data_IF_344772832715
#
_entry.id   IF_344772832715
#
_cell.length_a   1.000
_cell.length_b   1.000
_cell.length_c   1.000
_cell.angle_alpha   90.00
_cell.angle_beta   90.00
_cell.angle_gamma   90.00
#
_symmetry.space_group_name_H-M   'P 1'
#
loop_
_entity.id
_entity.type
_entity.pdbx_description
1 polymer ?
#
# COMPACT_ATOMS: atom_id res chain seq x y z
N UNK A 1 12.82 -15.40 -18.25
CA UNK A 1 12.30 -16.38 -17.22
C UNK A 1 11.03 -16.49 -17.58
N UNK A 2 10.32 -17.85 -16.99
CA UNK A 2 8.92 -18.20 -17.23
C UNK A 2 8.20 -17.59 -16.34
N UNK A 3 6.66 -17.76 -15.99
CA UNK A 3 5.87 -16.98 -15.18
C UNK A 3 6.25 -18.07 -13.61
N UNK A 4 6.81 -18.80 -13.53
CA UNK A 4 7.13 -19.40 -12.25
C UNK A 4 8.55 -18.62 -11.52
N UNK A 5 9.43 -18.58 -12.58
CA UNK A 5 10.48 -17.73 -12.25
C UNK A 5 10.13 -15.98 -11.39
N UNK A 6 9.67 -15.71 -12.14
CA UNK A 6 8.53 -14.46 -12.06
C UNK A 6 8.13 -14.40 -10.63
N UNK A 7 7.10 -15.23 -10.13
CA UNK A 7 6.24 -15.11 -8.86
C UNK A 7 7.30 -15.39 -8.47
N UNK A 8 8.18 -15.92 -8.37
CA UNK A 8 9.53 -16.49 -6.70
C UNK A 8 10.43 -15.35 -6.87
N UNK A 9 10.46 -14.74 -7.80
CA UNK A 9 11.05 -13.54 -7.66
C UNK A 9 10.36 -12.73 -7.19
N UNK A 10 9.33 -12.04 -7.47
CA UNK A 10 8.55 -10.95 -6.82
C UNK A 10 8.02 -11.56 -5.64
N UNK A 11 8.00 -12.66 -4.71
CA UNK A 11 7.66 -12.88 -3.67
C UNK A 11 8.85 -12.98 -3.08
N UNK A 12 10.39 -13.09 -3.58
CA UNK A 12 11.13 -12.71 -2.56
C UNK A 12 11.74 -11.19 -2.40
N UNK A 13 11.48 -10.24 -3.76
CA UNK A 13 11.88 -8.82 -3.62
C UNK A 13 10.61 -8.14 -2.74
N UNK A 14 9.24 -8.78 -2.61
CA UNK A 14 8.23 -8.13 -1.66
C UNK A 14 8.45 -8.81 -0.50
N UNK A 15 9.39 -9.25 -0.08
CA UNK A 15 10.11 -9.60 1.73
C UNK A 15 8.95 -11.31 1.82
N UNK A 16 8.28 -11.53 0.98
CA UNK A 16 7.31 -12.28 1.38
C UNK A 16 7.77 -13.83 1.48
N UNK A 17 8.76 -14.42 0.94
CA UNK A 17 8.91 -16.12 1.29
C UNK A 17 10.08 -15.68 1.88
N UNK A 18 11.70 -14.79 2.09
CA UNK A 18 12.33 -14.33 3.38
C UNK A 18 12.13 -12.77 3.34
N UNK A 19 13.27 -12.52 4.33
CA UNK A 19 13.46 -11.26 4.71
C UNK A 19 14.18 -10.89 5.51
N UNK A 20 15.32 -9.69 5.35
CA UNK A 20 15.91 -9.60 6.79
C UNK A 20 15.56 -8.43 7.61
N UNK A 21 14.47 -7.44 7.39
CA UNK A 21 13.86 -6.57 7.84
C UNK A 21 13.40 -7.41 9.18
N UNK A 22 13.27 -6.53 10.34
CA UNK A 22 13.34 -6.92 11.90
C UNK A 22 12.14 -5.26 12.26
N UNK A 23 12.16 -4.75 11.22
CA UNK A 23 11.78 -3.19 12.04
C UNK A 23 10.59 -2.58 11.17
N UNK A 24 8.66 -2.73 11.01
CA UNK A 24 8.22 -2.51 10.54
C UNK A 24 8.41 -0.71 9.28
N UNK A 25 9.01 -0.12 9.89
CA UNK A 25 9.26 0.68 9.25
C UNK A 25 10.07 0.79 7.87
N UNK A 26 11.53 -0.08 8.50
CA UNK A 26 12.11 -0.11 6.94
C UNK A 26 11.46 -1.02 6.03
N UNK A 27 10.43 -1.72 6.37
CA UNK A 27 9.87 -2.67 5.36
C UNK A 27 9.05 -1.49 4.72
N UNK A 28 8.41 -0.96 5.33
CA UNK A 28 7.40 0.13 4.52
C UNK A 28 8.62 1.33 3.64
N UNK A 29 9.67 1.97 4.17
CA UNK A 29 10.25 2.66 2.97
C UNK A 29 10.91 1.54 2.32
N UNK A 30 11.37 0.39 2.37
CA UNK A 30 12.08 -0.70 1.53
C UNK A 30 10.76 -1.05 0.09
N UNK A 31 9.60 -0.81 0.64
CA UNK A 31 8.54 -0.72 -0.27
C UNK A 31 7.94 0.80 -0.76
N UNK A 32 8.67 1.56 -0.09
CA UNK A 32 7.68 3.15 -0.75
C UNK A 32 6.62 3.31 -0.25
N UNK A 33 5.67 2.71 -0.34
CA UNK A 33 4.22 2.71 0.04
C UNK A 33 3.57 1.47 0.09
N UNK A 34 2.80 1.07 1.42
CA UNK A 34 1.89 0.10 0.99
C UNK A 34 0.83 0.32 1.55
N UNK A 35 -0.11 -0.14 0.45
CA UNK A 35 -2.17 0.57 0.18
C UNK A 35 -2.26 0.06 1.49
N UNK A 36 -2.78 0.65 2.82
CA UNK A 36 -3.87 1.02 3.64
C UNK A 36 -5.28 1.33 3.89
N UNK A 37 -5.90 0.87 2.72
CA UNK A 37 -7.39 1.25 2.95
C UNK A 37 -8.13 0.56 4.06
N UNK A 38 -7.65 -0.98 4.26
CA UNK A 38 -8.13 -1.37 4.92
C UNK A 38 -6.87 -1.87 6.32
N UNK A 39 -7.32 -1.37 7.47
CA UNK A 39 -6.25 -0.51 8.29
C UNK A 39 -5.80 -1.81 9.21
N UNK A 40 -6.69 -2.93 9.61
CA UNK A 40 -6.10 -3.97 10.33
C UNK A 40 -5.52 -4.86 9.59
N UNK A 41 -5.37 -5.19 7.94
CA UNK A 41 -5.26 -5.63 6.66
C UNK A 41 -3.83 -5.56 6.04
N UNK A 42 -3.67 -3.84 6.31
CA UNK A 42 -2.10 -3.16 6.41
C UNK A 42 -1.20 -3.80 7.24
N UNK A 43 -1.77 -4.02 8.49
CA UNK A 43 -0.62 -4.08 10.02
C UNK A 43 -0.68 -5.77 8.98
N UNK A 44 -1.28 -6.43 8.65
CA UNK A 44 -1.11 -7.86 8.64
C UNK A 44 -0.19 -7.77 7.34
N UNK A 45 -0.55 -7.05 6.24
CA UNK A 45 0.34 -7.07 5.63
C UNK A 45 1.77 -6.58 5.59
N UNK A 46 2.34 -5.78 6.78
CA UNK A 46 3.94 -6.34 7.45
C UNK A 46 4.22 -7.12 8.11
N UNK A 47 2.97 -7.27 8.87
CA UNK A 47 3.52 -8.81 9.75
C UNK A 47 3.34 -10.52 9.13
N UNK A 48 2.63 -10.16 8.08
CA UNK A 48 3.03 -11.44 6.81
C UNK A 48 4.43 -11.34 6.33
N UNK A 49 5.28 -10.36 6.34
CA UNK A 49 6.65 -9.81 5.63
C UNK A 49 8.19 -10.29 6.54
N UNK A 50 7.04 -9.74 8.14
CA UNK A 50 8.21 -9.55 9.27
C UNK A 50 7.86 -11.00 9.70
N UNK A 51 9.06 -11.93 10.25
CA UNK A 51 8.22 -12.97 10.97
C UNK A 51 8.32 -12.44 12.64
N UNK A 52 7.56 -13.37 13.42
CA UNK A 52 7.46 -12.95 14.80
C UNK A 52 7.26 -11.46 15.37
N UNK A 53 6.80 -10.77 14.40
CA UNK A 53 6.61 -9.34 14.60
C UNK A 53 4.66 -9.20 15.05
N UNK A 54 4.14 -8.79 16.34
CA UNK A 54 3.30 -8.83 16.81
C UNK A 54 2.28 -7.37 16.11
N UNK A 55 0.76 -7.29 15.98
CA UNK A 55 0.34 -6.05 16.02
C UNK A 55 0.44 -4.96 16.65
N UNK A 56 0.95 -5.16 17.75
CA UNK A 56 1.18 -3.93 18.85
C UNK A 56 2.79 -3.47 18.57
N UNK A 57 3.51 -4.18 17.88
CA UNK A 57 4.98 -3.88 17.30
C UNK A 57 4.49 -3.01 15.97
N UNK A 58 3.87 -3.17 15.79
CA UNK A 58 3.26 -2.49 14.47
C UNK A 58 2.53 -1.23 14.66
N UNK A 59 1.63 -1.04 15.65
CA UNK A 59 1.02 -0.15 16.59
C UNK A 59 2.18 0.96 16.71
N UNK A 60 2.75 0.40 18.03
CA UNK A 60 4.16 1.36 18.42
C UNK A 60 4.75 1.67 17.41
N UNK A 61 5.14 1.70 16.18
CA UNK A 61 5.82 1.73 14.88
C UNK A 61 5.05 3.30 14.78
N UNK A 62 3.51 2.81 14.78
CA UNK A 62 2.65 4.15 14.09
C UNK A 62 2.79 5.19 15.00
N UNK A 63 2.56 4.73 16.39
CA UNK A 63 2.63 5.42 17.64
C UNK A 63 3.61 6.44 17.68
N UNK A 64 4.58 5.81 17.62
CA UNK A 64 5.57 6.76 17.55
C UNK A 64 5.89 7.84 16.65
N UNK A 65 4.92 7.75 15.27
CA UNK A 65 5.36 8.61 14.01
C UNK A 65 6.76 7.96 13.00
N UNK A 66 6.92 6.48 13.17
CA UNK A 66 7.47 6.08 12.39
C UNK A 66 7.06 5.67 11.15
N UNK A 67 5.48 5.20 10.82
CA UNK A 67 4.93 5.41 9.93
C UNK A 67 3.81 6.11 10.35
N UNK A 68 3.47 6.88 8.70
CA UNK A 68 2.11 7.10 9.22
C UNK A 68 1.33 6.82 7.87
N UNK A 69 -0.33 7.37 8.10
CA UNK A 69 -0.86 7.27 6.89
C UNK A 69 -2.11 7.94 6.20
N UNK A 70 -1.83 8.15 4.80
CA UNK A 70 -2.54 9.65 4.20
C UNK A 70 -2.54 8.90 2.44
N UNK A 71 -3.15 9.65 1.91
CA UNK A 71 -3.65 9.27 0.63
C UNK A 71 -2.50 9.70 -0.40
N UNK A 72 -1.80 8.77 -1.07
CA UNK A 72 -0.66 8.43 -1.84
C UNK A 72 -0.30 7.93 -3.04
N UNK A 73 -0.03 8.33 -4.07
CA UNK A 73 0.39 7.42 -5.03
C UNK A 73 -1.11 7.71 -5.70
N UNK A 74 -2.04 7.01 -5.83
CA UNK A 74 -3.46 7.30 -6.19
C UNK A 74 -4.35 7.45 -5.02
N UNK A 75 -5.82 7.60 -5.00
CA UNK A 75 -6.59 8.30 -4.18
C UNK A 75 -7.07 7.31 -3.40
N UNK A 76 -6.16 6.49 -2.65
CA UNK A 76 -6.01 5.52 -2.08
C UNK A 76 -5.48 5.41 -0.43
N UNK A 77 -5.57 5.36 0.49
CA UNK A 77 -4.63 5.10 1.67
C UNK A 77 -3.38 4.32 2.00
N UNK A 78 -2.44 4.71 2.02
CA UNK A 78 -0.90 4.54 2.47
C UNK A 78 -0.38 4.24 3.50
N UNK A 79 0.08 3.36 3.97
CA UNK A 79 1.56 3.28 5.00
C UNK A 79 2.34 4.05 4.53
N UNK A 80 3.25 4.78 4.50
CA UNK A 80 4.61 5.34 4.43
C UNK A 80 5.23 5.79 5.41
N UNK A 81 6.67 5.98 5.86
CA UNK A 81 7.78 6.84 6.37
C UNK A 81 7.75 8.20 6.02
N UNK A 82 8.03 8.81 7.14
CA UNK A 82 7.52 10.69 6.91
C UNK A 82 8.13 10.98 5.87
N UNK A 83 9.34 10.54 5.79
CA UNK A 83 10.84 11.38 5.12
C UNK A 83 10.44 10.88 3.56
N UNK A 84 9.59 10.18 3.63
CA UNK A 84 9.30 9.87 2.06
C UNK A 84 7.74 9.99 1.49
N UNK A 85 7.25 10.91 2.21
CA UNK A 85 5.84 11.22 1.95
C UNK A 85 5.77 12.72 1.48
N UNK A 86 6.67 13.59 1.45
CA UNK A 86 6.52 15.28 0.83
C UNK A 86 7.02 15.28 -0.86
N UNK A 87 7.91 13.87 -1.27
CA UNK A 87 8.84 13.91 -2.52
C UNK A 87 7.51 13.37 -3.31
N UNK A 88 7.27 12.19 -2.75
CA UNK A 88 5.97 11.36 -3.56
C UNK A 88 5.03 12.76 -3.47
N UNK A 89 4.05 13.05 -2.25
CA UNK A 89 3.18 13.86 -3.12
C UNK A 89 3.42 14.82 -3.73
N UNK A 90 4.65 15.35 -4.20
CA UNK A 90 5.20 16.38 -5.00
C UNK A 90 5.42 15.74 -6.17
N UNK A 91 5.38 14.23 -6.75
CA UNK A 91 5.38 13.45 -8.11
C UNK A 91 3.90 13.35 -8.35
N UNK A 92 3.33 12.74 -7.29
CA UNK A 92 1.75 12.06 -7.45
C UNK A 92 0.70 12.76 -7.21
N UNK A 93 0.89 14.23 -5.88
CA UNK A 93 -0.57 14.52 -6.38
C UNK A 93 -1.56 15.21 -7.11
N UNK A 94 -0.60 16.15 -8.04
CA UNK A 94 -1.65 16.57 -9.50
C UNK A 94 -1.77 15.77 -10.08
N UNK A 95 -1.52 14.68 -10.34
CA UNK A 95 -2.33 13.41 -11.46
C UNK A 95 -3.51 12.66 -10.50
N UNK A 96 -3.71 12.67 -8.80
CA UNK A 96 -4.75 12.65 -8.39
C UNK A 96 -5.81 13.65 -8.60
N UNK A 97 -5.23 14.40 -8.08
CA UNK A 97 -6.32 16.25 -8.11
C UNK A 97 -7.20 16.19 -9.84
N UNK A 98 -6.19 15.81 -10.71
CA UNK A 98 -6.73 15.89 -12.13
C UNK A 98 -7.55 14.56 -11.86
N UNK A 99 -7.80 13.69 -11.61
CA UNK A 99 -8.17 11.97 -11.81
C UNK A 99 -9.69 12.60 -11.15
N UNK A 100 -9.79 13.17 -10.01
CA UNK A 100 -10.63 13.11 -8.62
C UNK A 100 -11.40 14.77 -9.41
N UNK A 101 -10.92 15.65 -9.75
CA UNK A 101 -11.84 17.23 -10.20
C UNK A 101 -12.91 17.04 -10.22
N UNK A 102 -13.28 15.84 -11.01
CA UNK A 102 -15.21 15.57 -11.26
C UNK A 102 -16.10 15.38 -9.88
N UNK A 103 -15.29 14.54 -8.60
CA UNK A 103 -16.48 14.76 -7.25
C UNK A 103 -15.94 16.13 -6.67
N UNK A 104 -14.94 16.74 -6.78
CA UNK A 104 -14.81 18.42 -5.85
C UNK A 104 -15.98 19.21 -6.73
N UNK A 105 -15.79 19.08 -8.49
CA UNK A 105 -17.32 19.64 -8.81
C UNK A 105 -18.64 19.39 -8.32
N UNK A 106 -18.84 17.73 -7.98
CA UNK A 106 -20.16 17.33 -7.53
C UNK A 106 -20.37 17.83 -6.21
N UNK A 107 -20.01 17.62 -5.46
CA UNK A 107 -19.86 18.12 -3.81
C UNK A 107 -20.05 19.86 -3.96
N UNK A 108 -19.75 20.54 -4.81
CA UNK A 108 -19.58 22.03 -4.58
C UNK A 108 -18.46 22.26 -3.65
N UNK A 109 -17.17 21.75 -4.19
CA UNK A 109 -15.89 21.87 -3.18
C UNK A 109 -15.07 22.57 -4.29
N UNK A 110 -15.23 23.99 -4.06
CA UNK A 110 -14.84 24.67 -5.10
C UNK A 110 -13.00 25.32 -4.18
N UNK A 111 -11.96 25.15 -4.86
CA UNK A 111 -10.65 25.50 -4.21
C UNK A 111 -10.73 26.27 -3.38
N UNK A 112 -11.31 27.58 -3.56
CA UNK A 112 -11.45 28.48 -2.21
C UNK A 112 -12.13 28.02 -0.97
N UNK A 113 -12.91 26.88 -1.23
CA UNK A 113 -13.88 26.12 -0.31
C UNK A 113 -12.53 25.25 0.67
N UNK A 114 -12.07 24.94 -0.48
CA UNK A 114 -10.69 23.42 0.28
C UNK A 114 -9.89 24.11 1.15
N UNK A 115 -9.38 25.05 0.51
CA UNK A 115 -8.16 25.95 1.08
C UNK A 115 -8.49 26.23 2.88
N UNK A 116 -9.96 27.26 2.50
CA UNK A 116 -10.54 27.57 3.92
C UNK A 116 -10.84 26.85 4.29
N UNK A 117 -11.16 25.25 4.19
CA UNK A 117 -11.13 24.62 5.09
C UNK A 117 -10.42 23.70 5.95
N UNK A 118 -9.47 23.42 4.90
CA UNK A 118 -8.00 23.47 5.31
C UNK A 118 -7.12 24.16 6.06
N UNK A 119 -7.03 25.68 5.83
CA UNK A 119 -6.42 26.23 7.31
C UNK A 119 -7.36 26.33 8.26
N UNK A 120 -8.95 26.33 8.50
CA UNK A 120 -9.50 25.82 9.92
C UNK A 120 -8.83 24.71 10.55
N UNK A 121 -8.59 23.20 9.31
CA UNK A 121 -8.52 22.12 9.76
C UNK A 121 -6.76 22.11 10.52
N UNK A 122 -5.86 22.75 9.67
CA UNK A 122 -4.48 23.02 10.12
C UNK A 122 -3.99 23.78 11.60
N UNK A 123 -5.19 24.98 11.81
CA UNK A 123 -5.29 25.71 13.25
C UNK A 123 -5.74 24.48 14.18
N UNK A 124 -6.86 24.17 13.50
CA UNK A 124 -7.06 23.17 14.85
C UNK A 124 -6.13 22.10 15.20
N UNK A 125 -5.57 21.64 14.33
CA UNK A 125 -4.19 20.31 14.97
C UNK A 125 -3.08 20.78 15.59
N UNK A 126 -2.89 22.39 15.51
CA UNK A 126 -1.65 22.86 15.95
C UNK A 126 -1.21 21.94 17.13
N UNK A 127 -2.26 22.01 18.61
CA UNK A 127 -2.03 21.61 19.95
C UNK A 127 -2.55 20.09 20.06
N UNK A 128 -3.34 19.80 19.37
CA UNK A 128 -4.23 18.68 19.47
C UNK A 128 -4.31 17.34 17.93
N UNK A 129 -4.57 16.28 18.51
CA UNK A 129 -4.78 15.60 17.41
C UNK A 129 -6.48 15.19 17.25
N UNK A 130 -7.11 14.99 16.13
CA UNK A 130 -8.39 14.98 16.42
C UNK A 130 -8.97 13.77 15.43
N UNK A 131 -10.33 13.32 15.53
CA UNK A 131 -10.77 12.35 14.94
C UNK A 131 -11.29 13.30 13.58
N UNK A 132 -11.89 12.35 12.71
CA UNK A 132 -13.04 12.52 11.25
C UNK A 132 -13.62 13.46 11.73
N UNK A 133 -14.48 13.19 12.49
CA UNK A 133 -15.90 13.74 13.41
C UNK A 133 -15.62 14.87 14.07
N UNK A 134 -14.45 14.91 14.74
CA UNK A 134 -14.36 16.39 15.46
C UNK A 134 -13.96 17.32 14.21
N UNK A 135 -12.67 17.26 13.56
CA UNK A 135 -12.55 18.13 12.52
C UNK A 135 -13.88 18.56 11.58
N UNK A 136 -14.75 17.74 11.27
CA UNK A 136 -16.05 17.67 10.49
C UNK A 136 -16.68 19.01 11.34
N UNK A 137 -17.21 18.82 12.97
CA UNK A 137 -17.55 19.68 13.44
C UNK A 137 -16.90 21.03 13.77
N UNK A 138 -15.77 21.22 14.02
CA UNK A 138 -14.97 22.40 13.52
C UNK A 138 -14.99 23.11 12.72
N UNK A 139 -14.84 22.63 11.32
CA UNK A 139 -15.17 22.89 9.93
C UNK A 139 -16.21 23.67 9.75
N UNK A 140 -17.62 23.38 10.42
CA UNK A 140 -19.28 23.66 10.24
C UNK A 140 -19.44 24.36 11.34
N UNK A 141 -18.84 24.42 12.38
CA UNK A 141 -18.75 25.75 13.28
C UNK A 141 -18.45 26.92 12.69
N UNK A 142 -17.33 26.68 11.89
CA UNK A 142 -16.48 28.28 10.94
C UNK A 142 -17.39 28.66 9.81
N UNK A 143 -18.76 27.89 9.84
CA UNK A 143 -19.84 28.16 8.58
C UNK A 143 -19.38 27.39 7.51
N UNK A 144 -18.32 26.17 7.19
CA UNK A 144 -18.54 25.51 5.82
C UNK A 144 -19.43 23.87 5.90
N UNK A 145 -20.62 24.01 5.57
CA UNK A 145 -21.09 23.19 5.70
C UNK A 145 -20.83 21.79 5.27
N UNK A 146 -20.82 20.49 5.33
CA UNK A 146 -20.77 19.37 4.80
C UNK A 146 -21.16 18.21 4.43
N UNK A 147 -21.42 17.26 4.11
CA UNK A 147 -21.77 16.07 4.24
C UNK A 147 -20.39 15.26 5.15
N UNK A 148 -20.75 13.83 5.48
CA UNK A 148 -19.81 13.01 5.43
C UNK A 148 -18.81 12.64 4.04
N UNK A 149 -19.22 12.71 3.00
CA UNK A 149 -18.96 12.06 1.61
C UNK A 149 -18.08 13.21 1.40
N UNK A 150 -18.71 14.72 1.27
CA UNK A 150 -17.39 15.76 0.39
C UNK A 150 -16.45 16.01 1.25
N UNK A 151 -16.74 15.93 3.37
CA UNK A 151 -15.68 16.24 4.20
C UNK A 151 -14.66 14.98 4.12
N UNK A 152 -14.22 13.97 3.23
CA UNK A 152 -13.80 12.91 2.86
C UNK A 152 -12.68 13.63 1.86
N UNK A 153 -13.38 14.46 0.92
CA UNK A 153 -12.78 15.02 -0.34
C UNK A 153 -12.11 16.11 0.50
N UNK A 154 -12.41 16.51 1.75
CA UNK A 154 -11.55 18.12 2.14
C UNK A 154 -10.33 17.30 3.06
N UNK A 155 -10.87 16.12 3.58
CA UNK A 155 -9.44 15.29 4.15
C UNK A 155 -8.34 15.15 3.04
N UNK A 156 -8.71 14.46 2.30
CA UNK A 156 -7.85 13.72 0.95
C UNK A 156 -7.42 14.90 0.39
N UNK A 157 -7.96 15.97 0.38
CA UNK A 157 -7.17 17.76 -0.44
C UNK A 157 -6.14 17.65 0.91
N UNK A 158 -6.58 17.92 1.58
CA UNK A 158 -5.70 18.08 2.96
C UNK A 158 -4.07 17.33 2.94
N UNK A 159 -4.44 15.91 2.83
CA UNK A 159 -3.45 15.13 2.76
C UNK A 159 -2.21 15.01 1.69
N UNK A 160 -3.14 15.42 0.57
CA UNK A 160 -2.10 15.60 -0.70
C UNK A 160 -1.64 16.88 -0.67
N UNK A 161 -1.82 17.98 0.08
CA UNK A 161 -1.66 19.22 0.31
C UNK A 161 0.06 19.22 0.55
N UNK A 162 -0.23 17.97 1.98
CA UNK A 162 0.79 17.71 2.89
C UNK A 162 0.64 18.38 3.95
N UNK A 163 -0.53 18.67 4.42
CA UNK A 163 -0.95 19.53 5.43
C UNK A 163 -1.03 18.54 6.54
N UNK A 164 -1.67 17.52 6.55
CA UNK A 164 -2.01 16.36 7.49
C UNK A 164 -1.99 14.98 6.98
N UNK A 165 -2.21 14.40 8.06
CA UNK A 165 -1.62 12.81 8.17
C UNK A 165 -2.62 12.22 9.06
N UNK A 166 -2.41 10.86 9.37
CA UNK A 166 -3.28 9.83 10.00
C UNK A 166 -2.38 8.80 10.39
N UNK A 167 -2.48 7.80 11.62
CA UNK A 167 -1.58 6.99 11.62
C UNK A 167 -2.02 6.21 12.74
N UNK A 168 -2.29 7.22 13.95
CA UNK A 168 -2.97 6.65 15.16
C UNK A 168 -4.29 6.91 15.69
N UNK A 169 -4.58 5.79 16.32
CA UNK A 169 -6.03 5.06 16.24
C UNK A 169 -6.49 5.59 17.78
N UNK A 170 -8.15 6.19 18.18
CA UNK A 170 -8.83 6.53 19.31
C UNK A 170 -9.66 5.76 19.18
N UNK A 171 -9.44 4.18 19.89
CA UNK A 171 -10.73 3.70 19.32
C UNK A 171 -10.48 3.22 18.32
N UNK A 172 -11.95 2.89 17.58
CA UNK A 172 -11.92 2.19 15.89
C UNK A 172 -11.77 3.90 14.73
N UNK A 173 -11.48 4.25 15.66
CA UNK A 173 -11.44 6.35 14.37
C UNK A 173 -10.18 6.24 14.73
N UNK A 174 -9.58 6.85 13.57
CA UNK A 174 -8.25 7.41 13.09
C UNK A 174 -8.24 8.99 13.56
N UNK A 175 -6.99 9.39 13.86
CA UNK A 175 -6.96 10.49 14.40
C UNK A 175 -6.19 10.68 13.41
N UNK A 176 -6.18 12.66 12.64
CA UNK A 176 -5.39 12.89 11.91
C UNK A 176 -4.48 14.01 12.78
N UNK A 177 -3.36 14.83 12.23
CA UNK A 177 -2.30 15.89 12.62
C UNK A 177 -1.28 16.28 11.45
N UNK A 178 -0.68 17.23 11.91
CA UNK A 178 0.00 18.11 10.93
C UNK A 178 1.04 17.09 10.94
N UNK A 179 1.11 17.19 9.42
CA UNK A 179 2.39 16.30 8.43
C UNK A 179 3.79 17.30 9.11
N UNK A 180 3.63 18.28 9.26
CA UNK A 180 4.90 18.94 9.51
C UNK A 180 5.51 18.87 11.11
N UNK A 181 5.28 17.81 12.01
CA UNK A 181 5.70 17.14 13.18
C UNK A 181 5.93 16.61 13.03
N UNK A 182 6.05 15.63 11.91
CA UNK A 182 7.18 14.46 11.63
C UNK A 182 8.27 15.04 10.94
N UNK A 183 7.55 15.92 9.38
CA UNK A 183 8.53 16.13 8.41
C UNK A 183 8.80 17.43 8.03
N UNK A 184 9.75 18.24 8.25
CA UNK A 184 9.82 19.37 7.54
C UNK A 184 9.78 19.53 5.90
N UNK A 185 8.72 20.59 5.22
CA UNK A 185 8.63 21.05 3.94
C UNK A 185 9.83 20.70 3.15
N UNK A 186 9.75 20.27 1.99
CA UNK A 186 10.86 20.03 0.65
C UNK A 186 11.12 21.89 0.98
N UNK A 187 12.53 21.68 0.52
CA UNK A 187 13.15 22.85 0.69
C UNK A 187 13.55 22.91 -1.09
N UNK A 188 13.58 22.37 -1.58
CA UNK A 188 13.96 21.62 -3.25
C UNK A 188 13.10 20.43 -3.59
N UNK A 189 13.00 20.41 -4.75
CA UNK A 189 12.24 19.37 -5.54
C UNK A 189 12.28 19.32 -7.35
N UNK A 190 13.36 18.34 -7.77
CA UNK A 190 13.95 17.74 -9.14
C UNK A 190 13.16 16.80 -8.96
N UNK A 191 11.85 16.96 -10.41
CA UNK A 191 11.09 15.78 -11.03
C UNK A 191 11.98 14.44 -11.11
N UNK A 192 12.75 14.88 -12.06
CA UNK A 192 13.09 13.59 -12.89
C UNK A 192 14.18 12.98 -11.62
N UNK A 193 14.77 13.50 -10.44
CA UNK A 193 15.41 12.56 -9.46
C UNK A 193 14.47 11.84 -8.61
N UNK A 194 12.71 12.37 -7.92
CA UNK A 194 12.14 11.94 -7.58
C UNK A 194 11.31 10.75 -8.49
N UNK A 195 10.99 10.74 -9.62
CA UNK A 195 11.15 9.71 -10.95
C UNK A 195 11.75 8.44 -10.58
N UNK A 196 13.00 8.99 -10.78
CA UNK A 196 14.36 7.71 -10.65
C UNK A 196 14.62 7.28 -9.37
N UNK A 197 13.83 7.84 -8.11
CA UNK A 197 14.09 7.27 -7.14
C UNK A 197 13.18 6.09 -6.39
N UNK A 198 11.80 6.77 -7.37
CA UNK A 198 10.30 5.91 -7.16
C UNK A 198 10.41 4.74 -8.41
N UNK A 199 11.51 4.83 -9.10
CA UNK A 199 11.04 3.70 -10.35
C UNK A 199 12.70 3.02 -9.87
N UNK A 200 13.47 3.48 -9.30
CA UNK A 200 14.55 2.72 -8.32
C UNK A 200 13.83 1.84 -7.71
N UNK A 201 13.11 2.27 -6.37
CA UNK A 201 12.40 1.55 -5.28
C UNK A 201 11.40 0.59 -5.87
N UNK A 202 10.92 0.58 -6.75
CA UNK A 202 9.58 0.08 -7.39
C UNK A 202 10.01 -1.37 -7.85
N UNK A 203 11.15 -1.02 -8.89
CA UNK A 203 11.88 -2.06 -9.52
C UNK A 203 12.46 -3.12 -8.53
N UNK A 204 13.16 -2.32 -7.39
CA UNK A 204 14.24 -3.40 -6.25
C UNK A 204 13.26 -3.76 -5.93
N UNK A 205 11.94 -3.53 -5.31
CA UNK A 205 10.99 -4.19 -4.28
C UNK A 205 9.93 -5.37 -5.09
N UNK A 206 9.85 -4.94 -5.99
CA UNK A 206 8.60 -5.41 -7.07
C UNK A 206 8.83 -6.24 -8.34
N UNK A 207 10.16 -5.62 -8.52
CA UNK A 207 10.28 -6.12 -10.12
C UNK A 207 10.55 -8.17 -10.13
N UNK A 208 10.32 -9.08 -10.93
CA UNK A 208 9.76 -8.59 -12.49
C UNK A 208 8.73 -7.82 -12.36
N UNK A 209 9.14 -6.79 -12.92
CA UNK A 209 7.41 -5.84 -13.49
C UNK A 209 7.61 -5.21 -14.59
N UNK A 210 6.84 -4.72 -15.67
CA UNK A 210 6.77 -3.88 -16.95
C UNK A 210 6.13 -1.89 -16.49
N UNK A 211 6.82 -1.44 -17.33
CA UNK A 211 6.50 -0.37 -16.85
C UNK A 211 4.77 0.09 -16.80
N UNK A 212 4.25 -0.70 -17.06
CA UNK A 212 2.49 -0.45 -17.21
C UNK A 212 2.08 -0.81 -15.77
N UNK A 213 2.58 -1.45 -15.46
CA UNK A 213 2.89 -2.11 -13.51
C UNK A 213 3.05 -0.99 -12.90
N UNK A 214 4.43 -0.42 -13.30
CA UNK A 214 4.85 0.98 -12.29
C UNK A 214 4.34 1.48 -12.26
N UNK A 215 3.40 2.17 -13.69
CA UNK A 215 2.39 3.17 -14.39
C UNK A 215 1.21 3.27 -13.19
N UNK A 216 0.74 1.69 -13.30
CA UNK A 216 -0.44 1.76 -12.56
C UNK A 216 -0.59 1.39 -11.08
N UNK A 217 0.60 1.45 -10.56
CA UNK A 217 0.82 1.14 -9.12
C UNK A 217 1.01 2.73 -8.76
N UNK A 218 2.22 3.16 -9.24
CA UNK A 218 2.35 4.89 -8.90
C UNK A 218 1.10 6.13 -9.05
N UNK A 219 0.30 5.73 -9.69
CA UNK A 219 -0.42 6.80 -10.36
C UNK A 219 0.13 7.49 -11.67
N UNK A 220 1.39 7.46 -11.84
CA UNK A 220 1.65 8.22 -12.68
C UNK A 220 0.94 8.12 -14.33
N UNK A 221 1.73 8.91 -15.08
CA UNK A 221 1.59 9.05 -16.53
C UNK A 221 2.58 7.81 -17.01
N UNK A 222 1.69 6.85 -18.09
CA UNK A 222 2.90 6.02 -18.93
C UNK A 222 4.12 6.44 -19.98
N UNK A 223 4.33 8.21 -20.12
CA UNK A 223 5.35 8.73 -20.36
C UNK A 223 5.61 9.07 -18.79
N UNK A 224 6.02 9.03 -18.06
CA UNK A 224 6.34 9.78 -16.52
C UNK A 224 7.17 8.23 -16.13
N UNK A 225 6.27 7.20 -16.50
CA UNK A 225 6.75 6.04 -16.32
C UNK A 225 7.67 5.22 -16.82
N UNK A 226 8.20 5.47 -18.35
CA UNK A 226 9.17 5.28 -19.16
C UNK A 226 10.16 6.29 -18.87
N UNK A 227 9.84 7.15 -18.43
CA UNK A 227 11.13 8.48 -18.33
C UNK A 227 11.66 7.71 -16.90
N UNK A 228 10.95 7.41 -15.78
CA UNK A 228 11.55 6.78 -14.55
C UNK A 228 12.54 5.83 -14.88
N UNK A 229 11.89 4.45 -15.33
CA UNK A 229 12.95 3.62 -16.62
C UNK A 229 14.15 3.93 -16.80
N UNK A 230 14.14 5.46 -17.52
CA UNK A 230 15.39 5.85 -18.20
C UNK A 230 16.71 6.30 -16.79
N UNK A 231 16.39 5.90 -16.35
CA UNK A 231 16.95 6.07 -14.84
C UNK A 231 17.66 5.09 -13.80
N UNK A 232 17.25 3.91 -14.52
CA UNK A 232 17.94 2.79 -14.28
C UNK A 232 19.00 2.90 -14.22
N UNK A 233 19.88 2.03 -13.07
CA UNK A 233 21.37 1.63 -13.39
C UNK A 233 21.44 0.60 -14.14
N UNK A 234 23.04 0.32 -14.43
CA UNK A 234 23.46 -1.02 -15.25
C UNK A 234 22.98 -2.23 -14.25
N UNK A 235 22.77 -2.00 -13.05
CA UNK A 235 22.86 -3.59 -12.04
C UNK A 235 21.42 -3.87 -12.65
N UNK A 236 20.35 -2.92 -12.71
CA UNK A 236 19.39 -3.99 -13.12
C UNK A 236 18.84 -4.09 -14.52
N UNK A 237 18.25 -5.47 -14.88
CA UNK A 237 18.34 -6.23 -16.24
C UNK A 237 16.66 -6.04 -16.52
N UNK A 238 16.62 -6.58 -17.70
CA UNK A 238 15.38 -6.51 -18.29
C UNK A 238 15.25 -7.81 -19.09
N UNK A 239 13.76 -8.36 -19.55
CA UNK A 239 14.00 -9.66 -20.43
C UNK A 239 12.56 -9.52 -21.32
N UNK A 240 12.30 -10.15 -21.84
CA UNK A 240 11.04 -10.30 -23.08
C UNK A 240 9.98 -11.69 -22.09
N UNK A 241 8.82 -11.79 -22.16
CA UNK A 241 8.01 -12.73 -21.33
C UNK A 241 6.52 -12.12 -21.84
N UNK A 242 6.03 -13.39 -23.11
CA UNK A 242 4.98 -12.64 -23.72
C UNK A 242 4.55 -11.24 -24.22
N UNK A 243 6.03 -10.76 -25.47
CA UNK A 243 5.82 -9.59 -25.88
C UNK A 243 6.17 -8.57 -24.89
N UNK A 244 5.84 -9.03 -23.88
CA UNK A 244 6.23 -7.34 -22.32
C UNK A 244 7.64 -7.51 -21.76
N UNK A 245 8.24 -6.65 -21.68
CA UNK A 245 9.82 -5.99 -21.40
C UNK A 245 9.42 -5.94 -19.30
N UNK A 246 10.17 -7.10 -18.88
CA UNK A 246 9.93 -6.90 -17.68
C UNK A 246 11.61 -6.49 -16.98
N UNK A 247 11.25 -5.60 -16.04
CA UNK A 247 12.36 -4.74 -15.51
C UNK A 247 12.59 -5.80 -13.83
N UNK A 248 14.10 -5.97 -13.00
CA UNK A 248 14.14 -6.38 -12.12
C UNK A 248 15.82 -6.02 -11.89
N UNK A 249 16.00 -5.63 -10.41
CA UNK A 249 16.84 -5.77 -10.07
C UNK A 249 17.54 -7.57 -9.52
N UNK A 250 18.32 -8.20 -10.32
CA UNK A 250 19.27 -9.52 -10.09
C UNK A 250 19.96 -9.58 -8.51
N UNK A 251 19.50 -10.44 -7.88
CA UNK A 251 20.18 -10.37 -6.53
C UNK A 251 21.07 -11.67 -6.15
N UNK A 252 22.39 -11.15 -6.12
CA UNK A 252 23.33 -12.17 -6.30
C UNK A 252 23.08 -13.59 -5.14
N UNK A 253 22.31 -13.85 -4.45
CA UNK A 253 21.41 -14.54 -3.59
C UNK A 253 20.32 -15.27 -4.61
N UNK A 254 20.04 -15.70 -5.64
CA UNK A 254 19.11 -15.81 -6.18
C UNK A 254 18.88 -17.43 -5.65
N UNK A 255 18.68 -17.81 -4.26
CA UNK A 255 18.37 -19.31 -4.19
C UNK A 255 16.83 -19.00 -4.54
N UNK A 256 16.36 -19.07 -5.35
CA UNK A 256 15.00 -19.68 -5.80
C UNK A 256 14.01 -20.80 -5.48
N UNK A 257 13.88 -21.09 -4.46
CA UNK A 257 13.00 -21.62 -4.11
C UNK A 257 11.92 -22.60 -4.56
N UNK A 258 12.34 -24.10 -4.98
CA UNK A 258 11.23 -24.75 -6.29
C UNK A 258 9.80 -24.44 -5.61
N UNK A 259 9.34 -24.59 -4.23
CA UNK A 259 8.35 -23.75 -3.53
C UNK A 259 8.31 -22.30 -3.40
N UNK A 260 7.00 -21.76 -3.94
CA UNK A 260 6.60 -20.63 -3.28
C UNK A 260 6.39 -19.97 -1.98
N UNK A 261 5.83 -21.28 -1.38
CA UNK A 261 5.55 -20.95 0.19
C UNK A 261 3.82 -21.34 -0.37
N UNK A 262 3.56 -20.70 0.55
CA UNK A 262 1.38 -21.27 1.32
C UNK A 262 1.79 -19.70 2.19
N UNK A 263 0.38 -18.57 1.85
CA UNK A 263 0.52 -17.32 2.73
C UNK A 263 -1.07 -17.48 2.37
N UNK A 264 -1.56 -16.21 3.69
CA UNK A 264 -2.71 -15.35 3.83
C UNK A 264 -2.65 -14.02 3.51
N UNK A 265 -2.96 -14.02 2.62
CA UNK A 265 -2.64 -12.36 1.54
C UNK A 265 -4.06 -11.75 2.04
N UNK A 266 -3.79 -10.56 2.91
CA UNK A 266 -4.33 -9.48 3.29
C UNK A 266 -5.33 -8.85 2.14
N UNK A 267 -6.16 -7.90 2.42
CA UNK A 267 -7.00 -7.10 1.49
C UNK A 267 -5.98 -6.08 1.03
N UNK A 268 -6.07 -5.80 -0.32
CA UNK A 268 -4.89 -4.94 -0.69
C UNK A 268 -3.69 -4.76 -0.48
N UNK A 269 -3.03 -6.68 -0.46
CA UNK A 269 -1.32 -6.77 -0.48
C UNK A 269 -0.98 -6.04 -1.61
N UNK A 270 -0.08 -5.83 -1.29
CA UNK A 270 0.57 -5.41 -2.13
C UNK A 270 1.28 -6.25 -3.39
N UNK A 271 1.51 -7.27 -3.23
CA UNK A 271 1.69 -8.54 -4.31
C UNK A 271 0.62 -8.38 -5.15
N UNK A 272 -0.53 -7.97 -5.05
CA UNK A 272 -1.97 -8.20 -6.15
C UNK A 272 -2.13 -6.33 -6.45
N UNK A 273 -1.78 -5.71 -5.90
CA UNK A 273 -2.48 -4.30 -6.18
C UNK A 273 -0.81 -3.84 -6.79
N UNK A 274 -0.13 -4.50 -6.89
CA UNK A 274 1.43 -3.71 -7.64
C UNK A 274 1.32 -3.81 -9.15
N UNK A 275 0.65 -4.97 -9.67
CA UNK A 275 0.67 -5.12 -10.88
C UNK A 275 -0.47 -4.81 -11.53
N UNK A 276 -0.61 -4.36 -13.05
CA UNK A 276 -1.51 -4.22 -14.14
C UNK A 276 -2.58 -5.76 -14.57
N UNK A 277 -1.50 -6.27 -14.41
CA UNK A 277 -1.40 -7.91 -15.53
C UNK A 277 -1.56 -8.41 -14.10
N UNK A 278 -2.24 -9.35 -13.58
CA UNK A 278 -2.40 -10.37 -12.67
C UNK A 278 -2.38 -11.88 -13.19
N UNK A 279 -2.29 -12.11 -14.50
CA UNK A 279 -2.48 -13.73 -15.62
C UNK A 279 -1.18 -14.35 -14.98
N UNK A 280 0.06 -13.58 -14.14
CA UNK A 280 1.23 -14.09 -13.58
C UNK A 280 0.58 -15.15 -12.20
N UNK A 281 -0.37 -14.86 -11.31
CA UNK A 281 -0.36 -15.09 -10.46
C UNK A 281 -1.54 -15.59 -10.11
N UNK A 282 -2.99 -15.16 -10.97
CA UNK A 282 -4.29 -15.72 -11.45
C UNK A 282 -4.12 -16.66 -12.08
N UNK A 283 -5.00 -17.86 -11.73
CA UNK A 283 -6.08 -18.79 -12.41
C UNK A 283 -7.09 -18.43 -13.43
N UNK A 284 -7.19 -17.96 -14.84
CA UNK A 284 -8.23 -17.37 -15.31
C UNK A 284 -9.37 -18.76 -15.80
N UNK A 285 -9.18 -19.78 -15.47
CA UNK A 285 -10.03 -20.82 -14.77
C UNK A 285 -10.65 -20.23 -13.88
N UNK A 286 -10.35 -19.78 -13.01
CA UNK A 286 -11.61 -19.12 -11.78
C UNK A 286 -11.70 -17.90 -11.58
N UNK A 287 -12.86 -17.93 -12.24
CA UNK A 287 -13.73 -16.47 -12.01
C UNK A 287 -13.45 -16.01 -11.32
N UNK A 288 -12.24 -14.77 -10.54
CA UNK A 288 -12.49 -13.82 -9.26
C UNK A 288 -13.55 -12.98 -9.66
N UNK A 289 -14.67 -13.17 -8.58
CA UNK A 289 -15.23 -12.25 -8.67
C UNK A 289 -14.65 -10.66 -8.44
N UNK A 290 -15.33 -9.16 -9.79
CA UNK A 290 -14.69 -7.46 -9.05
C UNK A 290 -14.95 -7.78 -7.57
N UNK A 291 -15.87 -8.23 -6.59
CA UNK A 291 -15.82 -8.38 -5.52
C UNK A 291 -14.56 -8.94 -4.87
N UNK A 292 -14.30 -10.22 -5.54
CA UNK A 292 -12.60 -11.01 -4.91
C UNK A 292 -11.97 -10.13 -5.04
N UNK A 293 -11.82 -9.46 -6.11
CA UNK A 293 -10.31 -8.95 -6.52
C UNK A 293 -9.40 -8.47 -5.57
N UNK A 294 -9.58 -8.63 -4.12
CA UNK A 294 -8.53 -7.68 -3.25
C UNK A 294 -9.13 -8.09 -2.12
N UNK A 295 -9.36 -9.51 -1.88
CA UNK A 295 -10.29 -9.93 -0.64
C UNK A 295 -9.48 -11.22 -0.45
N UNK A 296 -8.35 -11.11 1.20
CA UNK A 296 -8.40 -12.17 1.62
C UNK A 296 -7.98 -13.54 0.86
N UNK A 297 -6.64 -13.69 0.05
CA UNK A 297 -6.12 -14.44 -0.88
C UNK A 297 -5.62 -15.43 -0.17
N UNK A 298 -5.75 -16.74 -0.46
CA UNK A 298 -4.95 -18.02 0.02
C UNK A 298 -4.24 -18.27 -1.33
N UNK A 299 -2.62 -18.27 -1.37
CA UNK A 299 -2.04 -18.07 -2.10
C UNK A 299 -1.35 -19.55 -1.68
N UNK A 300 -0.87 -20.60 -2.51
CA UNK A 300 -0.33 -21.52 -2.68
C UNK A 300 0.54 -21.81 -3.64
N UNK A 301 1.78 -22.44 -4.00
CA UNK A 301 2.93 -22.40 -4.58
C UNK A 301 2.80 -20.99 -5.64
N UNK A 302 3.15 -19.90 -5.11
CA UNK A 302 2.58 -18.95 -6.10
C UNK A 302 1.77 -18.52 -6.64
N UNK A 303 0.45 -19.08 -6.57
CA UNK A 303 -0.59 -19.06 -7.39
C UNK A 303 -2.00 -17.96 -6.54
N UNK A 304 -2.72 -17.89 -6.85
CA UNK A 304 -4.06 -17.75 -6.06
C UNK A 304 -5.00 -18.65 -6.28
N UNK A 305 -5.09 -19.62 -5.13
CA UNK A 305 -6.08 -20.94 -5.10
C UNK A 305 -7.24 -21.24 -4.53
N UNK A 306 -7.77 -19.74 -3.39
CA UNK A 306 -8.72 -19.90 -2.83
C UNK A 306 -8.40 -18.53 -2.12
N UNK A 307 -9.45 -18.16 -0.86
CA UNK A 307 -9.37 -17.44 0.11
C UNK A 307 -9.74 -18.08 0.99
N UNK A 308 -9.86 -17.24 2.86
CA UNK A 308 -9.69 -17.00 3.70
C UNK A 308 -10.23 -15.92 4.75
N UNK A 309 -10.73 -16.49 5.77
CA UNK A 309 -11.43 -15.29 6.44
C UNK A 309 -11.61 -15.73 8.16
N UNK A 310 -10.90 -14.71 8.71
CA UNK A 310 -11.18 -14.54 10.17
C UNK A 310 -11.86 -14.45 11.01
N UNK A 311 -12.84 -14.74 12.11
CA UNK A 311 -13.82 -14.02 12.58
C UNK A 311 -13.10 -13.18 13.44
N UNK A 312 -13.61 -11.48 13.20
CA UNK A 312 -12.69 -10.37 14.17
C UNK A 312 -13.22 -10.82 15.12
N UNK A 313 -14.36 -11.27 16.13
CA UNK A 313 -14.28 -11.25 17.41
C UNK A 313 -13.47 -12.68 18.29
N UNK A 314 -13.18 -13.35 17.05
CA UNK A 314 -12.69 -14.71 17.98
C UNK A 314 -11.18 -15.17 16.59
N UNK A 315 -10.39 -14.50 16.80
CA UNK A 315 -9.00 -14.62 15.55
C UNK A 315 -8.89 -15.85 15.55
N UNK A 316 -9.14 -16.95 16.62
CA UNK A 316 -8.74 -18.10 16.68
C UNK A 316 -9.65 -19.44 15.73
N UNK A 317 -10.54 -18.65 15.10
CA UNK A 317 -10.98 -19.02 13.85
C UNK A 317 -10.61 -18.49 12.62
N UNK A 318 -9.82 -19.24 11.43
CA UNK A 318 -9.24 -18.96 10.38
C UNK A 318 -9.84 -19.93 9.51
N UNK A 319 -10.65 -19.80 9.13
CA UNK A 319 -11.42 -20.95 7.47
C UNK A 319 -10.54 -20.66 6.32
N UNK A 320 -10.22 -21.37 5.64
CA UNK A 320 -9.52 -21.39 4.32
C UNK A 320 -10.35 -22.23 3.29
N UNK A 321 -10.40 -21.88 2.31
CA UNK A 321 -11.29 -22.23 1.12
C UNK A 321 -10.78 -21.90 0.18
N UNK A 322 -10.34 -23.48 -1.12
CA UNK A 322 -9.94 -23.67 -1.86
C UNK A 322 -10.99 -23.59 -2.95
N UNK A 323 -10.63 -22.58 -4.25
CA UNK A 323 -11.49 -22.70 -5.99
C UNK A 323 -11.64 -23.99 -6.32
N UNK A 324 -10.93 -24.71 -6.07
CA UNK A 324 -10.89 -25.78 -6.78
C UNK A 324 -10.84 -27.11 -5.70
N UNK A 325 -11.98 -27.88 -4.83
CA UNK A 325 -11.76 -28.87 -3.61
C UNK A 325 -10.61 -29.97 -3.81
N UNK A 326 -10.60 -30.11 -5.03
CA UNK A 326 -9.82 -31.43 -5.55
C UNK A 326 -8.41 -31.16 -6.14
N UNK A 327 -8.28 -30.38 -5.62
CA UNK A 327 -6.55 -29.78 -5.90
C UNK A 327 -5.81 -30.42 -4.89
N UNK A 328 -4.95 -31.15 -4.97
CA UNK A 328 -3.93 -31.37 -3.52
C UNK A 328 -3.14 -30.66 -3.55
N UNK A 329 -3.13 -29.98 -2.10
CA UNK A 329 -2.47 -28.94 -1.58
C UNK A 329 -1.62 -29.22 0.07
N UNK A 330 -0.15 -29.10 -0.20
CA UNK A 330 0.10 -29.07 1.60
C UNK A 330 -0.97 -28.71 2.44
N UNK A 331 -1.76 -29.51 3.25
CA UNK A 331 -2.32 -29.17 4.25
C UNK A 331 -1.45 -28.43 5.46
N UNK A 332 -0.25 -29.12 5.78
CA UNK A 332 0.61 -28.27 6.54
C UNK A 332 0.98 -27.13 6.45
N UNK A 333 1.02 -26.23 5.42
CA UNK A 333 1.75 -25.17 4.71
C UNK A 333 0.69 -24.36 5.37
N UNK A 334 -0.90 -25.07 4.76
CA UNK A 334 -1.73 -23.85 5.38
C UNK A 334 -1.81 -23.91 6.57
N UNK A 335 -1.91 -25.08 7.27
CA UNK A 335 -2.07 -24.22 9.24
C UNK A 335 -1.23 -23.94 9.36
N UNK A 336 0.13 -23.89 8.62
CA UNK A 336 1.10 -22.73 9.29
C UNK A 336 1.31 -21.54 9.29
N UNK A 337 0.73 -21.30 7.88
CA UNK A 337 0.13 -19.89 7.58
C UNK A 337 -1.09 -18.83 8.15
N UNK A 338 -1.87 -20.13 8.29
CA UNK A 338 -3.23 -19.68 9.52
C UNK A 338 -2.24 -19.54 11.19
N UNK A 339 -1.02 -20.27 11.53
CA UNK A 339 -0.75 -20.13 12.73
C UNK A 339 0.24 -18.97 12.80
N UNK A 340 0.83 -18.14 12.06
CA UNK A 340 1.32 -17.39 11.35
C UNK A 340 0.83 -15.88 11.52
N UNK A 341 -0.67 -15.80 11.27
CA UNK A 341 -1.76 -14.97 11.17
C UNK A 341 -2.08 -14.87 12.69
N UNK A 342 -2.21 -15.90 13.27
CA UNK A 342 -2.71 -16.30 14.60
C UNK A 342 -1.78 -15.41 15.59
N UNK A 343 -0.48 -15.45 15.09
CA UNK A 343 0.61 -15.48 16.35
C UNK A 343 0.88 -14.04 16.31
N UNK A 344 0.60 -13.58 14.76
CA UNK A 344 1.03 -11.92 14.54
C UNK A 344 -0.34 -11.13 15.43
N UNK A 345 -1.59 -11.47 15.95
CA UNK A 345 -2.79 -11.04 16.94
C UNK A 345 -2.63 -11.59 17.96
N UNK A 346 -1.70 -12.29 18.39
CA UNK A 346 -1.40 -12.77 20.29
C UNK A 346 -0.89 -11.62 20.61
N UNK A 347 -1.43 -11.14 21.95
CA UNK A 347 -0.94 -10.09 22.67
C UNK A 347 0.11 -10.14 23.62
#
# INVERSE_FOLDING_TARGET
MDNQEIRTLRLANQQISSTDFTQPEELVQYLGAMQAQEYAMAKWAIGLRIPNLTVQDVDAAIDAGKIIRMHLLRPTWHFIVPEDSRWILALTAPQIHKKIKSFYSKFDLTPKKMHQACSIIEEALVEKELTRKELAAIVAEKGIQTTSQSFSFIILFGELEGILCSGKMRGNQAVYTLLSKFVAPLTSFIREEALAKLAIRYFTSRGPATVQDFAYWSGLSIKDARLGTQFLSNDFSSFLNDGKEYWYLPTNNAYVPNDCGTFLFPDFDEYGISYKNRDIFLNKEYPISPFMEHKHWLMVGGMIEGTWQSDKSDLSEVRTELFNPKKRVNQHAIHKAVANYQQFHLK
#
